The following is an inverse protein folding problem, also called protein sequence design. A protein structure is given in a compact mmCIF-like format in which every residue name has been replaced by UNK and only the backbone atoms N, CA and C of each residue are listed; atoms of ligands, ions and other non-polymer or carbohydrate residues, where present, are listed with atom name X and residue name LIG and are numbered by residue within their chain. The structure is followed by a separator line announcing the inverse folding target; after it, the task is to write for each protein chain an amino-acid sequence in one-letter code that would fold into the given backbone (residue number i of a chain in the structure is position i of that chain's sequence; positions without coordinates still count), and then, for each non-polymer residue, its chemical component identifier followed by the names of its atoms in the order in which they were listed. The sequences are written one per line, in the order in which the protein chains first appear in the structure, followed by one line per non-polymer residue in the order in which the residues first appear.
data_IF_345568274769
#
_entry.id   IF_345568274769
#
_cell.length_a   1.000
_cell.length_b   1.000
_cell.length_c   1.000
_cell.angle_alpha   90.00
_cell.angle_beta   90.00
_cell.angle_gamma   90.00
#
_symmetry.space_group_name_H-M   'P 1'
#
loop_
_entity.id
_entity.type
_entity.pdbx_description
1 polymer ?
#
# COMPACT_ATOMS: atom_id res chain seq x y z
N UNK A 1 39.79 30.51 22.52
CA UNK A 1 38.65 31.53 21.65
C UNK A 1 38.98 31.46 20.10
N UNK A 2 38.94 30.23 19.58
CA UNK A 2 38.68 30.35 17.88
C UNK A 2 37.06 28.88 17.64
N UNK A 3 36.04 29.83 17.68
CA UNK A 3 35.28 28.80 17.27
C UNK A 3 35.22 28.34 15.43
N UNK A 4 34.92 26.69 15.63
CA UNK A 4 34.64 26.38 14.47
C UNK A 4 33.48 25.58 14.64
N UNK A 5 32.57 26.24 14.26
CA UNK A 5 30.64 25.77 13.85
C UNK A 5 31.03 25.28 12.55
N UNK A 6 31.01 23.94 12.45
CA UNK A 6 30.92 22.88 11.44
C UNK A 6 29.33 22.85 10.63
N UNK A 7 29.58 23.16 9.57
CA UNK A 7 28.46 23.54 8.62
C UNK A 7 27.91 22.27 8.17
N UNK A 8 26.22 22.55 8.55
CA UNK A 8 25.27 21.76 8.19
C UNK A 8 25.40 20.41 7.23
N UNK A 9 25.05 19.96 7.83
CA UNK A 9 24.42 18.34 7.67
C UNK A 9 23.20 18.49 6.45
N UNK A 10 24.68 17.97 5.10
CA UNK A 10 23.56 17.91 3.86
C UNK A 10 22.50 16.56 4.10
N UNK A 11 21.08 16.73 3.99
CA UNK A 11 20.21 15.84 4.13
C UNK A 11 20.30 15.28 2.98
N UNK A 12 20.23 13.63 2.67
CA UNK A 12 20.21 12.82 1.59
C UNK A 12 18.94 12.49 0.68
N UNK A 13 18.72 13.18 -0.51
CA UNK A 13 17.25 13.70 -0.87
C UNK A 13 17.25 12.45 -1.97
N UNK A 14 18.11 10.81 -1.56
CA UNK A 14 17.93 9.72 -2.26
C UNK A 14 16.52 9.02 -1.89
N UNK A 15 16.30 9.48 -0.42
CA UNK A 15 15.45 8.50 0.46
C UNK A 15 13.54 8.89 0.07
N UNK A 16 13.46 10.28 -0.47
CA UNK A 16 12.19 10.75 -0.82
C UNK A 16 11.31 10.53 -2.23
N UNK A 17 12.67 10.18 -3.02
CA UNK A 17 12.30 9.50 -4.29
C UNK A 17 11.49 8.11 -4.61
N UNK A 18 12.50 7.38 -3.74
CA UNK A 18 11.85 6.09 -3.69
C UNK A 18 10.64 5.81 -2.54
N UNK A 19 10.08 6.70 -2.10
CA UNK A 19 8.98 6.64 -1.30
C UNK A 19 7.85 7.23 -2.56
N UNK A 20 8.09 8.10 -3.08
CA UNK A 20 7.61 8.58 -4.10
C UNK A 20 6.78 7.51 -5.40
N UNK A 21 7.89 6.46 -5.75
CA UNK A 21 7.97 5.75 -6.48
C UNK A 21 7.35 4.59 -5.90
N UNK A 22 6.73 4.00 -5.03
CA UNK A 22 6.17 2.77 -4.18
C UNK A 22 4.71 3.15 -4.38
N UNK A 23 4.31 4.61 -4.57
CA UNK A 23 2.72 5.22 -4.21
C UNK A 23 2.50 5.07 -5.14
N UNK A 24 2.80 4.38 -6.50
CA UNK A 24 2.58 4.64 -8.11
C UNK A 24 2.46 3.34 -8.55
N UNK A 25 2.13 2.29 -7.51
CA UNK A 25 2.68 0.74 -8.33
C UNK A 25 1.09 0.48 -7.77
N UNK A 26 0.22 -0.28 -8.80
CA UNK A 26 -0.52 -0.55 -8.88
C UNK A 26 -0.36 -1.95 -8.40
N UNK A 27 -1.61 -2.28 -7.64
CA UNK A 27 -1.99 -4.00 -7.16
C UNK A 27 -2.97 -4.65 -8.02
N UNK A 28 -3.02 -6.17 -8.48
CA UNK A 28 -4.01 -6.50 -8.70
C UNK A 28 -4.55 -7.49 -7.30
N UNK A 29 -5.08 -7.13 -6.15
CA UNK A 29 -5.86 -7.69 -5.04
C UNK A 29 -6.74 -8.75 -5.49
N UNK A 30 -6.75 -9.99 -5.15
CA UNK A 30 -7.96 -11.27 -5.37
C UNK A 30 -8.31 -10.92 -3.76
N UNK A 31 -9.82 -11.28 -3.62
CA UNK A 31 -10.32 -11.41 -2.57
C UNK A 31 -11.31 -12.36 -2.65
N UNK A 32 -11.15 -13.40 -1.64
CA UNK A 32 -11.95 -14.78 -1.80
C UNK A 32 -13.03 -14.25 -0.50
N UNK A 33 -13.87 -14.88 -0.68
CA UNK A 33 -14.93 -15.21 0.40
C UNK A 33 -15.37 -16.78 1.07
N UNK A 34 -14.72 -16.92 2.27
CA UNK A 34 -14.46 -18.19 3.13
C UNK A 34 -16.15 -18.72 3.07
N UNK A 35 -17.01 -17.90 3.33
CA UNK A 35 -18.39 -18.16 3.54
C UNK A 35 -18.90 -18.56 2.13
N UNK A 36 -19.08 -17.64 1.18
CA UNK A 36 -20.00 -17.99 -0.07
C UNK A 36 -19.16 -18.70 -1.63
N UNK A 37 -17.53 -18.65 -1.34
CA UNK A 37 -16.76 -18.85 -2.34
C UNK A 37 -16.44 -18.26 -3.24
N UNK A 38 -16.89 -17.21 -3.20
CA UNK A 38 -16.89 -15.83 -4.18
C UNK A 38 -15.36 -15.32 -4.61
N UNK A 39 -15.38 -15.07 -5.39
CA UNK A 39 -13.85 -14.34 -5.97
C UNK A 39 -13.81 -13.31 -6.58
N UNK A 40 -13.30 -12.11 -6.13
CA UNK A 40 -13.16 -10.75 -6.45
C UNK A 40 -11.90 -10.62 -7.30
N UNK A 41 -11.32 -10.01 -8.19
CA UNK A 41 -10.43 -9.48 -8.95
C UNK A 41 -10.41 -8.03 -8.89
N UNK A 42 -9.82 -6.82 -8.37
CA UNK A 42 -9.77 -5.62 -8.16
C UNK A 42 -8.41 -5.05 -7.74
N UNK A 43 -8.18 -3.80 -8.91
CA UNK A 43 -7.58 -3.12 -8.89
C UNK A 43 -7.41 -2.19 -7.94
N UNK A 44 -6.58 -2.17 -6.99
CA UNK A 44 -5.80 -1.06 -6.32
C UNK A 44 -5.05 -0.21 -6.09
N UNK A 45 -4.68 0.51 -5.25
CA UNK A 45 -3.44 1.34 -5.41
C UNK A 45 -2.36 1.36 -3.27
N UNK A 46 -1.52 1.25 -3.64
CA UNK A 46 -1.22 1.54 -2.12
C UNK A 46 -0.75 3.21 -1.55
N UNK A 47 -1.56 3.44 -0.80
CA UNK A 47 -1.44 4.44 -0.51
C UNK A 47 -0.22 4.55 0.26
N UNK A 48 0.23 5.76 0.83
CA UNK A 48 1.19 6.33 1.50
C UNK A 48 1.53 5.33 3.15
N UNK A 49 0.36 4.86 3.62
CA UNK A 49 0.52 3.71 4.69
C UNK A 49 1.21 2.86 4.30
N UNK A 50 0.84 1.96 3.30
CA UNK A 50 1.23 0.97 2.94
C UNK A 50 -0.04 0.22 2.89
N UNK A 51 -1.72 0.57 3.04
CA UNK A 51 -2.80 -0.48 2.53
C UNK A 51 -2.82 -0.03 1.74
N UNK A 52 -3.75 -1.10 1.02
CA UNK A 52 -4.40 -1.25 -0.20
C UNK A 52 -5.93 -0.91 -0.38
N UNK A 53 -6.11 0.52 -1.23
CA UNK A 53 -7.12 0.52 -1.57
C UNK A 53 -8.25 0.37 -2.30
N UNK A 54 -8.70 -0.56 -2.77
CA UNK A 54 -9.61 -1.34 -3.69
C UNK A 54 -11.16 -1.14 -3.80
N UNK A 55 -11.84 -0.39 -2.98
CA UNK A 55 -13.07 0.25 -2.85
C UNK A 55 -14.05 -0.63 -2.39
N UNK A 56 -13.44 -2.09 -1.99
CA UNK A 56 -14.00 -3.58 -1.43
C UNK A 56 -14.61 -2.82 0.11
N UNK A 57 -16.20 -3.47 0.07
CA UNK A 57 -16.86 -2.96 1.38
C UNK A 57 -17.24 -4.68 2.06
N UNK A 58 -17.47 -5.06 1.10
CA UNK A 58 -18.44 -6.78 1.58
C UNK A 58 -18.70 -7.31 0.53
N UNK A 59 -18.73 -8.91 0.95
CA UNK A 59 -19.09 -10.15 -0.52
C UNK A 59 -20.70 -9.66 -0.27
N UNK A 60 -21.52 -10.14 -1.56
CA UNK A 60 -22.44 -10.39 -1.79
C UNK A 60 -23.18 -11.08 -0.84
N UNK A 61 -22.88 -11.77 -0.33
CA UNK A 61 -23.33 -13.05 0.56
C UNK A 61 -23.58 -11.90 2.43
N UNK A 62 -23.35 -10.87 2.31
CA UNK A 62 -23.15 -10.27 3.89
C UNK A 62 -21.86 -10.41 4.56
N UNK A 63 -20.93 -11.45 4.36
CA UNK A 63 -19.76 -11.25 4.72
C UNK A 63 -18.92 -10.72 4.60
N UNK A 64 -18.24 -9.69 6.28
CA UNK A 64 -17.35 -8.39 5.88
C UNK A 64 -16.28 -8.77 6.51
N UNK A 65 -16.31 -10.42 7.27
CA UNK A 65 -14.97 -10.56 8.36
C UNK A 65 -14.12 -12.22 7.75
N UNK A 66 -14.66 -12.71 6.91
CA UNK A 66 -14.23 -14.08 6.93
C UNK A 66 -13.26 -14.10 4.95
N UNK A 67 -12.72 -13.40 4.91
CA UNK A 67 -12.26 -12.66 3.52
C UNK A 67 -10.60 -13.56 3.69
N UNK A 68 -10.04 -13.89 2.72
CA UNK A 68 -9.08 -14.01 2.08
C UNK A 68 -8.67 -13.16 1.24
N UNK A 69 -7.36 -12.33 1.13
CA UNK A 69 -7.36 -10.94 0.81
C UNK A 69 -5.36 -11.56 0.41
N UNK A 70 -5.22 -11.36 -1.40
CA UNK A 70 -3.62 -12.12 -1.67
C UNK A 70 -3.67 -10.58 -2.91
N UNK A 71 -2.65 -9.82 -2.63
CA UNK A 71 -2.19 -8.93 -3.31
C UNK A 71 -0.79 -8.54 -4.07
N UNK A 72 -0.72 -9.02 -5.50
CA UNK A 72 0.27 -8.81 -6.75
C UNK A 72 0.60 -7.56 -6.81
N UNK A 73 1.82 -7.36 -7.33
CA UNK A 73 2.37 -6.21 -7.58
C UNK A 73 1.97 -6.58 -9.33
N UNK A 74 1.32 -5.50 -9.95
CA UNK A 74 1.19 -5.88 -11.49
C UNK A 74 2.24 -5.80 -12.26
#
# INVERSE_FOLDING_TARGET
MRSWVKIVGVRNIKTEVSLLLKIKQRFKVTVRCNKCGEKYILRGKRTSEGQFETGFKRCICGNEEHLEVDANPE
#
